data_IF_623672587722
#
_entry.id   IF_623672587722
#
_cell.length_a   1.000
_cell.length_b   1.000
_cell.length_c   1.000
_cell.angle_alpha   90.00
_cell.angle_beta   90.00
_cell.angle_gamma   90.00
#
_symmetry.space_group_name_H-M   'P 1'
#
loop_
_entity.id
_entity.type
_entity.pdbx_description
1 polymer ?
#
# COMPACT_ATOMS: atom_id res chain seq x y z
N UNK A 1 9.02 -4.34 34.39
CA UNK A 1 10.39 -4.05 34.52
C UNK A 1 11.44 -3.21 33.70
N UNK A 2 11.07 -3.21 32.37
CA UNK A 2 11.28 -2.82 30.96
C UNK A 2 11.03 -1.20 30.47
N UNK A 3 10.30 -0.75 30.60
CA UNK A 3 9.50 0.41 30.22
C UNK A 3 10.21 1.72 31.27
N UNK A 4 10.51 1.68 32.02
CA UNK A 4 11.44 2.51 32.83
C UNK A 4 12.82 2.91 32.34
N UNK A 5 13.33 2.21 32.49
CA UNK A 5 14.84 2.30 31.67
C UNK A 5 14.95 3.25 30.36
N UNK A 6 13.60 2.32 29.52
CA UNK A 6 13.60 2.61 28.02
C UNK A 6 13.21 4.56 28.13
N UNK A 7 12.56 4.84 28.96
CA UNK A 7 12.40 6.59 29.01
C UNK A 7 13.47 6.92 29.47
N UNK A 8 14.34 6.10 30.32
CA UNK A 8 15.25 7.21 30.88
C UNK A 8 16.69 6.77 30.00
N UNK A 9 16.64 6.16 29.13
CA UNK A 9 17.53 6.31 27.90
C UNK A 9 16.86 7.29 27.05
N UNK A 10 15.86 7.10 26.83
CA UNK A 10 15.42 8.50 25.58
C UNK A 10 15.39 9.84 26.40
N UNK A 11 15.26 10.41 27.62
CA UNK A 11 15.88 11.71 28.54
C UNK A 11 16.70 11.92 27.59
N UNK A 12 18.10 10.59 28.41
CA UNK A 12 19.46 11.04 27.95
C UNK A 12 19.94 10.94 26.84
N UNK A 13 19.28 10.25 25.58
CA UNK A 13 19.68 10.65 24.53
C UNK A 13 19.22 11.80 23.80
N UNK A 14 17.79 11.87 24.57
CA UNK A 14 17.45 13.89 24.09
C UNK A 14 18.51 15.09 25.14
N UNK A 15 18.30 14.61 26.01
CA UNK A 15 19.27 15.32 26.61
C UNK A 15 20.85 15.80 26.27
N UNK A 16 21.93 14.56 25.33
CA UNK A 16 22.79 14.36 25.26
C UNK A 16 23.21 14.97 23.54
N UNK A 17 21.84 14.33 22.61
CA UNK A 17 21.96 15.23 21.43
C UNK A 17 20.98 15.82 20.52
N UNK A 18 20.75 16.82 21.74
CA UNK A 18 19.63 17.85 20.98
C UNK A 18 18.55 17.75 20.13
N UNK A 19 18.00 18.17 19.31
CA UNK A 19 16.80 17.85 18.80
C UNK A 19 17.20 17.60 16.96
N UNK A 20 18.04 16.21 17.08
CA UNK A 20 18.42 15.29 16.21
C UNK A 20 17.03 14.52 15.39
N UNK A 21 16.51 14.57 14.47
CA UNK A 21 15.28 13.76 14.17
C UNK A 21 15.49 12.17 13.78
N UNK A 22 16.49 12.06 14.24
CA UNK A 22 16.65 10.47 14.47
C UNK A 22 16.76 9.89 15.98
N UNK A 23 16.92 11.05 16.84
CA UNK A 23 16.63 10.24 18.03
C UNK A 23 15.14 11.03 18.41
N UNK A 24 14.77 12.22 17.95
CA UNK A 24 13.29 12.28 18.31
C UNK A 24 12.38 11.47 17.44
N UNK A 25 12.86 10.45 16.52
CA UNK A 25 11.64 9.30 16.04
C UNK A 25 11.65 8.09 16.75
N UNK A 26 12.88 7.85 17.24
CA UNK A 26 13.06 6.62 18.46
C UNK A 26 12.23 7.07 19.32
N UNK A 27 12.07 8.06 19.85
CA UNK A 27 12.18 8.77 20.78
C UNK A 27 10.23 8.57 20.84
N UNK A 28 9.91 9.06 19.75
CA UNK A 28 8.36 9.16 20.03
C UNK A 28 7.86 7.80 19.55
N UNK A 29 8.55 6.76 18.76
CA UNK A 29 7.97 5.62 18.83
C UNK A 29 7.94 4.35 20.10
N UNK A 30 9.34 4.93 20.65
CA UNK A 30 9.03 4.20 22.09
C UNK A 30 8.08 4.86 23.12
N UNK A 31 8.06 5.76 23.11
CA UNK A 31 6.74 6.67 24.00
C UNK A 31 5.80 6.18 23.60
N UNK A 32 4.95 6.17 22.29
CA UNK A 32 3.97 4.85 21.64
C UNK A 32 4.32 3.46 22.10
N UNK A 33 4.79 2.97 21.89
CA UNK A 33 5.15 1.55 22.68
C UNK A 33 4.79 1.12 24.12
N UNK A 34 5.28 2.62 24.67
CA UNK A 34 4.53 2.45 26.24
C UNK A 34 3.45 3.37 26.77
N UNK A 35 2.63 3.48 25.61
CA UNK A 35 1.40 3.94 25.65
C UNK A 35 1.58 5.51 26.63
N UNK A 36 2.34 6.11 26.33
CA UNK A 36 2.57 7.65 26.24
C UNK A 36 1.97 7.91 25.31
N UNK A 37 1.37 8.28 24.97
CA UNK A 37 0.44 8.64 23.83
C UNK A 37 1.07 10.40 23.42
N UNK A 38 0.39 11.36 24.61
CA UNK A 38 0.58 12.31 24.21
C UNK A 38 2.06 13.11 23.90
N UNK A 39 2.80 12.32 24.67
CA UNK A 39 4.34 12.74 24.47
C UNK A 39 4.72 12.00 23.33
N UNK A 40 4.69 11.23 22.78
CA UNK A 40 4.71 10.30 21.14
C UNK A 40 4.39 11.72 20.14
N UNK A 41 3.16 11.92 20.34
CA UNK A 41 2.71 13.23 19.49
C UNK A 41 3.15 14.43 19.58
N UNK A 42 3.83 14.80 20.59
CA UNK A 42 4.41 16.15 21.07
C UNK A 42 5.83 16.37 20.33
N UNK A 43 6.43 15.05 20.45
CA UNK A 43 7.32 14.69 19.43
C UNK A 43 7.44 14.47 17.93
N UNK A 44 6.65 14.01 17.87
CA UNK A 44 5.99 13.84 16.35
C UNK A 44 5.85 15.33 15.19
N UNK A 45 5.27 16.38 16.63
CA UNK A 45 5.06 17.71 16.28
C UNK A 45 6.50 18.67 16.01
N UNK A 46 7.30 18.29 17.44
CA UNK A 46 8.64 18.83 16.72
C UNK A 46 9.50 18.48 15.92
N UNK A 47 9.38 16.85 15.40
CA UNK A 47 9.68 16.46 13.90
C UNK A 47 8.95 17.18 13.24
N UNK A 48 7.71 17.72 13.03
CA UNK A 48 7.10 17.83 11.61
C UNK A 48 7.30 19.50 11.61
N UNK A 49 7.86 19.88 12.60
CA UNK A 49 8.69 21.33 12.35
C UNK A 49 9.39 21.63 12.22
N UNK A 50 10.65 20.41 12.55
CA UNK A 50 12.21 19.94 12.18
C UNK A 50 12.15 19.63 10.33
N UNK A 51 11.39 19.29 10.15
CA UNK A 51 10.79 18.80 8.73
C UNK A 51 9.61 18.71 8.12
N UNK A 52 9.04 19.79 8.09
CA UNK A 52 7.63 19.84 7.43
C UNK A 52 7.66 19.29 6.38
N UNK A 53 8.22 18.66 5.17
CA UNK A 53 8.66 17.95 4.09
C UNK A 53 8.05 16.98 4.39
N UNK A 54 8.27 16.19 5.06
CA UNK A 54 8.14 14.51 4.96
C UNK A 54 7.15 13.68 5.83
N UNK A 55 6.55 13.55 5.06
CA UNK A 55 5.13 13.00 4.91
C UNK A 55 5.11 11.85 6.23
N UNK A 56 6.45 11.32 6.58
CA UNK A 56 6.50 10.22 7.40
C UNK A 56 6.18 10.50 8.91
N UNK A 57 5.85 11.94 9.09
CA UNK A 57 5.76 12.17 10.53
C UNK A 57 4.24 12.31 10.98
N UNK A 58 3.54 13.08 9.80
CA UNK A 58 2.15 12.78 9.79
C UNK A 58 1.65 12.18 9.94
N UNK A 59 1.96 10.65 9.24
CA UNK A 59 1.95 9.71 9.07
C UNK A 59 1.98 8.65 10.43
N UNK A 60 3.01 8.69 11.01
CA UNK A 60 3.23 8.51 12.11
C UNK A 60 2.84 8.55 13.61
N UNK A 61 1.91 10.18 13.12
CA UNK A 61 1.38 10.78 14.73
C UNK A 61 -0.02 10.31 14.39
N UNK A 62 -0.68 10.10 12.95
CA UNK A 62 -1.88 9.14 12.57
C UNK A 62 -1.94 8.36 13.05
N UNK A 63 -0.75 7.37 12.71
CA UNK A 63 -1.05 6.16 13.80
C UNK A 63 -0.92 6.28 15.18
N UNK A 64 -0.43 6.77 15.54
CA UNK A 64 -0.33 6.80 17.23
C UNK A 64 -1.80 7.15 17.53
N UNK A 65 -2.17 8.38 16.84
CA UNK A 65 -3.90 8.67 17.15
C UNK A 65 -5.06 7.50 17.05
N UNK A 66 -4.28 7.10 15.84
CA UNK A 66 -5.87 5.16 15.67
C UNK A 66 -5.70 4.39 16.57
N UNK A 67 -4.53 4.36 16.90
CA UNK A 67 -4.48 3.19 17.86
C UNK A 67 -4.68 3.53 18.98
N UNK A 68 -4.65 4.83 19.89
CA UNK A 68 -5.46 5.72 20.85
C UNK A 68 -6.96 5.62 20.24
N UNK A 69 -7.40 5.49 19.93
CA UNK A 69 -8.84 5.33 19.43
C UNK A 69 -9.31 6.72 18.71
N UNK A 70 -8.04 7.82 18.87
CA UNK A 70 -8.38 9.37 18.45
C UNK A 70 -8.74 9.68 16.98
N UNK A 71 -9.73 9.07 16.44
CA UNK A 71 -9.83 8.53 15.24
C UNK A 71 -9.77 10.18 14.10
N UNK A 72 -10.85 10.98 14.83
CA UNK A 72 -11.03 12.39 14.07
C UNK A 72 -9.92 13.57 14.14
N UNK A 73 -8.73 13.22 15.08
CA UNK A 73 -7.86 13.93 15.03
C UNK A 73 -6.67 13.21 14.53
N UNK A 74 -6.94 11.68 14.23
CA UNK A 74 -6.26 11.01 13.18
C UNK A 74 -6.31 12.02 11.81
N UNK A 75 -7.59 11.98 11.21
CA UNK A 75 -8.10 12.47 10.39
C UNK A 75 -8.02 14.07 10.12
N UNK A 76 -8.23 14.87 10.82
CA UNK A 76 -7.06 16.40 10.81
C UNK A 76 -6.03 15.98 10.50
N UNK A 77 -5.06 15.43 11.31
CA UNK A 77 -3.85 15.54 10.88
C UNK A 77 -3.23 14.89 9.43
N UNK A 78 -4.19 14.03 8.94
CA UNK A 78 -3.43 13.65 7.89
C UNK A 78 -4.32 14.27 6.45
N UNK A 79 -5.08 15.00 6.76
CA UNK A 79 -5.79 16.09 5.86
C UNK A 79 -4.85 16.99 5.36
N UNK A 80 -3.72 17.45 6.05
CA UNK A 80 -2.53 18.33 5.78
C UNK A 80 -2.10 17.61 5.02
N UNK A 81 -1.57 15.91 4.88
CA UNK A 81 -0.85 15.80 3.81
C UNK A 81 -1.45 15.85 2.33
N UNK A 82 -2.37 15.42 2.13
CA UNK A 82 -3.30 14.79 0.89
C UNK A 82 -3.59 16.35 0.50
N UNK A 83 -3.52 17.43 0.77
CA UNK A 83 -3.91 18.97 -0.47
C UNK A 83 -5.70 18.69 -1.17
N UNK A 84 -6.66 18.26 -0.52
CA UNK A 84 -7.47 18.30 -0.91
C UNK A 84 -8.18 17.57 -1.51
N UNK A 85 -6.85 16.20 -2.29
CA UNK A 85 -7.13 15.65 -3.54
C UNK A 85 -8.20 14.81 -3.02
N UNK A 86 -8.07 14.29 -1.82
CA UNK A 86 -8.81 13.00 -1.18
C UNK A 86 -10.11 13.14 -0.80
N UNK A 87 -11.22 12.44 -1.87
CA UNK A 87 -12.75 13.33 -1.93
C UNK A 87 -13.42 13.53 -1.22
N UNK A 88 -14.52 14.56 -0.61
CA UNK A 88 -14.79 14.62 0.70
C UNK A 88 -16.34 14.12 0.72
N UNK A 89 -16.58 14.05 1.93
CA UNK A 89 -17.76 13.04 2.35
C UNK A 89 -19.01 13.37 1.76
N UNK A 90 -19.12 14.81 1.10
CA UNK A 90 -20.52 14.84 0.14
C UNK A 90 -20.15 14.25 -1.26
N UNK A 91 -19.04 14.00 -1.39
CA UNK A 91 -18.52 12.76 -2.83
C UNK A 91 -19.04 11.20 -2.72
N UNK A 92 -19.17 10.83 -1.40
CA UNK A 92 -19.10 9.39 -1.38
C UNK A 92 -20.54 8.83 -1.47
N UNK A 93 -20.53 7.68 -2.00
CA UNK A 93 -21.36 6.79 -2.45
C UNK A 93 -21.64 5.99 -2.05
N UNK A 94 -20.83 5.27 -0.94
CA UNK A 94 -21.19 4.55 0.05
C UNK A 94 -20.13 4.84 1.35
N UNK A 95 -20.90 3.48 1.97
CA UNK A 95 -19.81 3.73 3.29
C UNK A 95 -18.08 3.63 2.94
N UNK A 96 -17.48 4.26 4.07
CA UNK A 96 -16.14 3.72 3.89
C UNK A 96 -16.04 2.33 4.41
N UNK A 97 -14.75 1.82 4.30
CA UNK A 97 -14.52 0.50 5.25
C UNK A 97 -14.06 0.91 6.46
N UNK A 98 -14.43 0.25 7.64
CA UNK A 98 -13.90 -0.01 9.27
C UNK A 98 -13.20 -0.99 9.07
N UNK A 99 -11.81 -0.65 9.32
CA UNK A 99 -10.23 -1.01 8.96
C UNK A 99 -10.18 -1.82 9.94
N UNK A 100 -10.55 -3.18 10.10
CA UNK A 100 -9.82 -4.25 10.95
C UNK A 100 -8.05 -4.88 10.58
N UNK A 101 -6.81 -4.69 10.96
CA UNK A 101 -6.15 -4.76 10.47
C UNK A 101 -5.63 -6.50 10.87
N UNK A 102 -6.74 -6.83 11.68
CA UNK A 102 -5.97 -8.28 11.86
C UNK A 102 -7.13 -9.63 10.42
N UNK A 103 -7.47 -8.68 9.92
CA UNK A 103 -7.94 -9.41 8.79
C UNK A 103 -7.53 -9.02 7.56
N UNK A 104 -7.32 -10.38 6.86
CA UNK A 104 -6.94 -10.73 5.66
C UNK A 104 -7.52 -10.29 4.51
N UNK A 105 -8.66 -10.42 4.94
CA UNK A 105 -9.73 -9.92 4.13
C UNK A 105 -10.85 -9.37 4.20
N UNK A 106 -11.39 -7.43 3.43
CA UNK A 106 -12.85 -7.18 4.24
C UNK A 106 -13.15 -6.73 2.69
N UNK A 107 -14.42 -6.45 2.54
CA UNK A 107 -15.20 -6.04 1.76
C UNK A 107 -15.69 -5.01 2.49
N UNK A 108 -16.17 -4.05 1.41
CA UNK A 108 -17.13 -3.05 1.50
C UNK A 108 -17.45 -2.76 0.25
N UNK A 109 -18.89 -3.61 -0.06
CA UNK A 109 -19.84 -3.58 -0.99
C UNK A 109 -20.21 -1.87 -1.47
N UNK A 110 -20.17 -1.93 -2.85
CA UNK A 110 -20.83 -0.62 -3.68
C UNK A 110 -22.35 -1.31 -4.18
N UNK A 111 -22.74 -0.23 -5.06
CA UNK A 111 -23.67 -0.90 -5.84
C UNK A 111 -23.85 -1.23 -7.27
N UNK A 112 -22.40 -0.58 -7.84
CA UNK A 112 -22.00 -0.58 -9.25
C UNK A 112 -21.42 -2.13 -9.53
N UNK A 113 -21.23 -2.34 -10.89
CA UNK A 113 -21.17 -4.10 -11.14
C UNK A 113 -19.27 -3.96 -10.99
N UNK A 114 -18.31 -3.07 -10.53
CA UNK A 114 -17.31 -2.80 -10.73
C UNK A 114 -16.69 -3.38 -9.33
N UNK A 115 -15.98 -3.90 -9.08
CA UNK A 115 -15.25 -4.37 -8.16
C UNK A 115 -13.36 -4.13 -8.33
N UNK A 116 -12.43 -3.40 -7.08
CA UNK A 116 -11.59 -3.27 -7.13
C UNK A 116 -10.92 -4.18 -5.48
N UNK A 117 -10.28 -5.00 -6.47
CA UNK A 117 -9.20 -5.69 -5.45
C UNK A 117 -7.97 -4.92 -5.43
N UNK A 118 -7.76 -4.27 -4.35
CA UNK A 118 -6.86 -3.75 -3.22
C UNK A 118 -5.90 -4.38 -2.51
N UNK A 119 -4.47 -4.54 -2.75
CA UNK A 119 -3.49 -5.53 -2.25
C UNK A 119 -2.38 -4.92 -1.24
N UNK A 120 -2.44 -5.06 -0.19
CA UNK A 120 -1.44 -4.03 0.42
C UNK A 120 -0.25 -4.50 0.18
N UNK A 121 0.64 -3.79 0.77
CA UNK A 121 2.09 -3.78 0.91
C UNK A 121 2.40 -4.45 2.24
N UNK A 122 4.06 -4.77 2.66
CA UNK A 122 4.23 -5.48 3.34
C UNK A 122 4.18 -4.99 5.13
N UNK A 123 4.09 -3.27 4.84
CA UNK A 123 3.34 -3.02 5.96
C UNK A 123 1.32 -3.29 6.44
N UNK A 124 0.99 -3.76 5.45
CA UNK A 124 -0.42 -4.25 5.57
C UNK A 124 -1.57 -2.73 5.03
N UNK A 125 -0.80 -1.58 4.37
CA UNK A 125 -1.02 -0.38 3.97
C UNK A 125 -0.81 -0.30 2.37
N UNK A 126 -1.64 1.12 2.05
CA UNK A 126 -1.02 1.06 0.57
C UNK A 126 0.02 2.79 0.74
N UNK A 127 0.49 2.82 1.28
CA UNK A 127 1.45 4.13 2.00
C UNK A 127 0.82 5.17 2.50
N UNK A 128 -0.82 4.96 2.28
CA UNK A 128 -1.77 5.73 3.22
C UNK A 128 -2.71 4.81 4.08
N UNK A 129 -3.65 5.52 5.17
CA UNK A 129 -4.86 4.60 5.84
C UNK A 129 -5.60 3.92 4.86
N UNK A 130 -6.06 2.89 5.81
CA UNK A 130 -6.77 2.44 3.99
C UNK A 130 -8.65 3.34 4.12
N UNK A 131 -8.72 3.77 5.08
CA UNK A 131 -9.82 4.44 5.04
C UNK A 131 -10.16 5.95 3.87
N UNK A 132 -8.70 6.38 4.09
CA UNK A 132 -8.09 7.42 2.89
C UNK A 132 -8.46 7.29 1.58
N UNK A 133 -7.94 5.87 1.51
CA UNK A 133 -7.34 5.51 -0.30
C UNK A 133 -8.91 5.13 -0.80
N UNK A 134 -10.22 4.03 0.67
CA UNK A 134 -11.25 3.92 0.69
C UNK A 134 -12.04 5.16 -0.27
N UNK A 135 -11.98 6.37 -0.06
CA UNK A 135 -12.35 7.70 -0.23
C UNK A 135 -12.76 7.71 -1.65
N UNK A 136 -11.19 6.84 -2.63
CA UNK A 136 -11.04 7.13 -4.06
C UNK A 136 -12.27 6.20 -4.51
N UNK A 137 -12.53 5.26 -3.84
CA UNK A 137 -13.36 3.88 -4.53
C UNK A 137 -15.24 4.96 -4.33
N UNK A 138 -15.15 4.89 -2.83
CA UNK A 138 -16.46 5.23 -2.59
C UNK A 138 -16.98 6.13 -3.55
N UNK A 139 -16.41 7.18 -3.94
CA UNK A 139 -17.03 8.40 -4.43
C UNK A 139 -17.24 7.80 -6.08
N UNK A 140 -16.62 6.42 -6.87
CA UNK A 140 -17.35 5.63 -7.42
C UNK A 140 -18.69 4.68 -7.44
N UNK A 141 -18.55 4.17 -6.05
CA UNK A 141 -19.78 3.36 -5.80
C UNK A 141 -18.91 1.67 -6.43
N UNK A 142 -17.49 1.56 -6.12
CA UNK A 142 -17.20 0.51 -6.46
C UNK A 142 -17.66 -0.45 -4.87
N UNK A 143 -17.33 -1.66 -5.26
CA UNK A 143 -16.94 -2.52 -4.35
C UNK A 143 -15.90 -2.48 -3.94
N UNK A 144 -15.05 -2.13 -2.74
CA UNK A 144 -13.54 -2.68 -2.45
C UNK A 144 -13.36 -4.07 -2.08
N UNK A 145 -12.57 -4.52 -2.57
CA UNK A 145 -12.11 -5.97 -1.90
C UNK A 145 -10.33 -5.74 -0.91
N UNK A 146 -10.27 -5.36 0.76
CA UNK A 146 -8.82 -5.21 0.68
C UNK A 146 -8.41 -6.16 1.12
N UNK A 147 -7.18 -6.69 0.50
CA UNK A 147 -6.02 -8.07 1.41
C UNK A 147 -5.20 -7.67 1.54
N UNK A 148 -4.90 -8.32 2.79
CA UNK A 148 -3.47 -8.42 3.26
C UNK A 148 -2.82 -9.80 3.35
N UNK A 149 -1.69 -9.89 3.02
CA UNK A 149 -1.27 -10.85 3.00
C UNK A 149 -0.01 -11.00 4.26
N UNK A 150 -0.73 -11.68 5.14
CA UNK A 150 -0.11 -11.70 6.56
C UNK A 150 1.16 -13.14 6.70
N UNK A 151 0.81 -13.46 5.58
CA UNK A 151 2.36 -14.46 5.27
C UNK A 151 3.92 -14.02 4.87
N UNK A 152 3.45 -12.83 4.05
CA UNK A 152 4.61 -12.00 3.66
C UNK A 152 5.18 -12.63 3.12
N UNK A 153 4.78 -13.00 1.60
CA UNK A 153 4.64 -14.12 0.38
C UNK A 153 4.54 -13.42 -0.12
N UNK A 154 4.38 -11.86 -0.95
CA UNK A 154 3.87 -11.40 -1.71
C UNK A 154 2.86 -11.79 -2.60
N UNK A 155 1.69 -11.95 -2.08
CA UNK A 155 -0.01 -12.75 -2.17
C UNK A 155 0.59 -14.53 -3.19
N UNK A 156 1.60 -14.63 -3.65
CA UNK A 156 2.07 -15.67 -3.86
C UNK A 156 1.84 -17.23 -3.33
N UNK A 157 1.13 -16.93 -2.26
CA UNK A 157 0.82 -18.49 -1.78
C UNK A 157 -0.72 -18.23 -1.52
N UNK A 158 -1.46 -19.29 -1.01
CA UNK A 158 -2.73 -18.97 0.02
C UNK A 158 -3.00 -18.24 0.91
N UNK A 159 -4.02 -17.55 0.82
CA UNK A 159 -4.45 -16.42 2.14
C UNK A 159 -5.29 -17.37 3.04
N UNK A 160 -4.64 -17.67 3.77
CA UNK A 160 -5.17 -18.38 4.75
C UNK A 160 -6.59 -18.38 5.57
N UNK A 161 -7.01 -17.25 5.35
CA UNK A 161 -8.64 -17.14 5.99
C UNK A 161 -9.43 -17.49 4.52
N UNK A 162 -8.87 -17.80 4.05
CA UNK A 162 -9.53 -18.36 2.50
C UNK A 162 -9.61 -19.56 1.77
N UNK A 163 -7.96 -19.50 1.78
CA UNK A 163 -7.73 -20.95 1.33
C UNK A 163 -6.57 -21.16 1.59
N UNK A 164 -5.89 -22.83 1.86
CA UNK A 164 -4.15 -22.92 1.82
C UNK A 164 -3.18 -22.45 0.56
N UNK A 165 -3.94 -22.41 -0.58
CA UNK A 165 -3.02 -22.31 -1.87
C UNK A 165 -3.48 -20.92 -2.32
N UNK A 166 -2.77 -20.88 -3.60
CA UNK A 166 -3.00 -19.93 -4.47
C UNK A 166 -3.95 -20.24 -5.18
N UNK A 167 -4.36 -21.16 -6.09
CA UNK A 167 -5.42 -21.69 -6.70
C UNK A 167 -6.86 -21.58 -6.29
N UNK A 168 -6.42 -22.02 -4.71
CA UNK A 168 -7.41 -22.00 -3.85
C UNK A 168 -8.35 -21.00 -3.41
N UNK A 169 -7.60 -19.86 -3.20
CA UNK A 169 -7.72 -18.29 -3.10
C UNK A 169 -8.02 -17.57 -4.49
N UNK A 170 -7.45 -17.88 -5.25
CA UNK A 170 -8.48 -17.17 -6.33
C UNK A 170 -9.68 -17.82 -6.52
N UNK A 171 -9.98 -19.11 -6.83
CA UNK A 171 -11.30 -19.88 -6.56
C UNK A 171 -11.84 -18.79 -5.84
N UNK A 172 -11.94 -18.68 -4.54
CA UNK A 172 -12.84 -18.34 -3.45
C UNK A 172 -13.29 -16.47 -3.94
N UNK A 173 -11.81 -16.39 -4.59
CA UNK A 173 -12.13 -14.48 -4.56
C UNK A 173 -13.43 -14.66 -5.87
N UNK A 174 -12.86 -15.36 -6.77
CA UNK A 174 -13.86 -15.10 -8.28
C UNK A 174 -15.46 -16.15 -7.86
N UNK A 175 -15.68 -16.83 -6.73
CA UNK A 175 -16.52 -17.11 -6.44
C UNK A 175 -17.19 -15.80 -5.48
N UNK A 176 -16.79 -15.53 -5.23
CA UNK A 176 -17.32 -14.23 -4.30
C UNK A 176 -17.78 -12.87 -4.89
N UNK A 177 -16.79 -12.48 -5.81
CA UNK A 177 -17.43 -11.55 -6.76
C UNK A 177 -18.56 -11.88 -7.65
N UNK A 178 -18.62 -12.98 -8.39
CA UNK A 178 -20.04 -13.91 -8.81
C UNK A 178 -20.85 -13.34 -7.95
N UNK A 179 -21.00 -13.62 -7.09
CA UNK A 179 -22.01 -13.97 -5.59
C UNK A 179 -22.40 -12.58 -5.82
N UNK A 180 -21.68 -11.59 -5.73
CA UNK A 180 -21.90 -10.24 -5.71
C UNK A 180 -22.61 -9.38 -7.41
N UNK A 181 -22.37 -10.26 -8.35
CA UNK A 181 -22.72 -9.64 -9.58
C UNK A 181 -21.90 -8.92 -10.35
N UNK A 182 -20.41 -8.83 -10.30
CA UNK A 182 -19.58 -8.14 -10.71
C UNK A 182 -19.14 -8.58 -11.90
N UNK A 183 -19.26 -7.27 -12.38
CA UNK A 183 -18.92 -7.64 -14.26
C UNK A 183 -17.80 -7.08 -14.46
N UNK A 184 -16.98 -5.64 -13.58
CA UNK A 184 -16.00 -5.57 -14.24
C UNK A 184 -14.73 -5.35 -12.76
N UNK A 185 -13.20 -5.77 -12.88
CA UNK A 185 -12.70 -6.15 -11.97
C UNK A 185 -11.19 -5.32 -12.31
N UNK A 186 -10.95 -4.82 -11.48
CA UNK A 186 -9.53 -3.75 -11.37
C UNK A 186 -9.08 -4.32 -9.93
N UNK A 187 -7.42 -4.62 -10.23
CA UNK A 187 -6.27 -4.60 -9.01
C UNK A 187 -5.60 -3.50 -8.86
N UNK A 188 -5.66 -2.94 -7.66
CA UNK A 188 -4.97 -1.77 -7.11
C UNK A 188 -3.78 -2.82 -6.01
N UNK A 189 -2.68 -2.47 -6.54
CA UNK A 189 -1.40 -2.92 -5.21
C UNK A 189 -0.20 -1.93 -4.66
N UNK A 190 0.13 -1.68 -3.86
CA UNK A 190 1.38 -1.15 -3.29
C UNK A 190 2.29 -2.09 -3.18
N UNK A 191 3.59 -1.87 -3.28
CA UNK A 191 4.36 -1.90 -3.15
C UNK A 191 4.76 -3.35 -3.73
N UNK A 192 4.89 -4.68 -2.52
CA UNK A 192 4.29 -6.37 -2.37
C UNK A 192 3.17 -6.59 -2.73
N UNK A 193 2.17 -5.67 -2.74
CA UNK A 193 1.30 -5.90 -3.29
C UNK A 193 0.49 -5.32 -4.37
N UNK A 194 1.50 -5.11 -5.44
CA UNK A 194 1.43 -4.40 -6.57
C UNK A 194 1.48 -6.41 -7.26
N UNK A 195 2.81 -6.73 -6.34
CA UNK A 195 3.28 -8.40 -7.48
C UNK A 195 1.69 -9.16 -7.01
N UNK A 196 0.55 -8.78 -5.97
CA UNK A 196 -0.99 -9.66 -6.00
C UNK A 196 -1.84 -9.20 -6.96
N UNK A 197 -1.50 -7.46 -6.80
CA UNK A 197 -2.43 -7.13 -7.70
C UNK A 197 -2.28 -7.37 -9.51
N UNK A 198 -0.53 -8.08 -9.73
CA UNK A 198 -0.79 -8.49 -11.22
C UNK A 198 -0.96 -9.48 -11.34
N UNK A 199 -0.78 -10.55 -10.46
CA UNK A 199 -1.02 -12.26 -10.58
C UNK A 199 -2.50 -12.09 -10.47
N UNK A 200 -3.11 -11.75 -9.05
CA UNK A 200 -4.60 -11.88 -9.34
C UNK A 200 -5.03 -11.46 -10.48
N UNK A 201 -4.71 -9.73 -10.75
CA UNK A 201 -5.23 -8.96 -12.15
C UNK A 201 -5.49 -10.01 -13.44
N UNK A 202 -4.07 -10.87 -13.61
CA UNK A 202 -4.22 -11.26 -14.95
C UNK A 202 -5.06 -12.97 -14.73
N UNK A 203 -4.77 -13.39 -13.52
CA UNK A 203 -5.18 -14.85 -13.30
C UNK A 203 -6.98 -14.42 -12.71
N UNK A 204 -7.58 -13.63 -12.81
CA UNK A 204 -8.87 -13.63 -12.78
C UNK A 204 -9.37 -12.31 -14.11
N UNK A 205 -8.38 -11.93 -15.26
CA UNK A 205 -9.06 -11.21 -16.31
C UNK A 205 -9.39 -10.02 -15.84
N UNK A 206 -8.93 -9.70 -14.80
CA UNK A 206 -8.90 -7.87 -14.65
C UNK A 206 -8.55 -7.18 -15.83
N UNK A 207 -9.70 -6.14 -15.63
CA UNK A 207 -9.10 -5.38 -16.98
C UNK A 207 -8.52 -3.97 -17.05
N UNK A 208 -8.00 -3.64 -15.34
CA UNK A 208 -7.15 -2.97 -15.93
C UNK A 208 -6.47 -3.29 -13.82
N UNK A 209 -4.91 -3.39 -13.87
CA UNK A 209 -4.43 -3.70 -13.03
C UNK A 209 -3.29 -2.17 -12.70
N UNK A 210 -3.31 -1.77 -11.58
CA UNK A 210 -2.67 -0.53 -11.63
C UNK A 210 -1.79 -0.83 -10.13
N UNK A 211 -0.51 -0.71 -10.25
CA UNK A 211 0.86 -0.77 -9.24
C UNK A 211 1.57 0.30 -9.09
N UNK A 212 1.84 1.08 -7.69
CA UNK A 212 3.00 1.35 -6.80
C UNK A 212 4.13 1.00 -6.37
N UNK A 213 4.99 1.51 -7.21
CA UNK A 213 6.61 1.18 -6.62
C UNK A 213 6.17 -0.68 -6.43
N UNK A 214 5.67 -1.24 -7.47
CA UNK A 214 5.08 -2.34 -7.71
C UNK A 214 6.76 -3.40 -8.27
N UNK A 215 7.13 -4.24 -7.58
CA UNK A 215 8.06 -5.37 -7.97
C UNK A 215 7.60 -6.04 -9.04
N UNK A 216 8.75 -6.18 -10.14
CA UNK A 216 8.24 -7.45 -10.97
C UNK A 216 9.40 -8.10 -11.73
N UNK A 217 10.51 -8.04 -11.05
CA UNK A 217 11.90 -8.73 -11.02
C UNK A 217 12.02 -9.69 -9.78
N UNK A 218 11.43 -11.04 -9.77
CA UNK A 218 11.40 -11.82 -8.26
C UNK A 218 12.22 -12.91 -8.25
N UNK A 219 12.60 -12.82 -9.53
CA UNK A 219 13.75 -14.48 -10.00
C UNK A 219 14.94 -14.11 -9.80
N UNK A 220 15.76 -14.51 -9.80
CA UNK A 220 17.67 -14.40 -9.61
C UNK A 220 18.02 -13.32 -8.93
N UNK A 221 17.90 -11.69 -9.56
CA UNK A 221 18.71 -10.60 -9.18
C UNK A 221 17.54 -10.00 -7.97
N UNK A 222 16.60 -10.83 -7.71
CA UNK A 222 15.78 -9.74 -6.76
C UNK A 222 16.22 -9.33 -5.30
N UNK A 223 17.32 -9.48 -4.95
CA UNK A 223 18.47 -9.14 -3.77
C UNK A 223 19.24 -8.21 -4.55
N UNK A 224 19.72 -8.08 -5.60
CA UNK A 224 20.98 -7.20 -6.16
C UNK A 224 19.89 -5.58 -6.61
N UNK A 225 18.96 -6.40 -6.89
CA UNK A 225 17.82 -4.66 -7.47
C UNK A 225 17.22 -4.74 -6.52
N UNK A 226 16.92 -5.21 -5.35
CA UNK A 226 16.20 -4.51 -4.37
C UNK A 226 16.76 -4.43 -3.29
N UNK A 227 17.50 -3.73 -2.39
CA UNK A 227 17.99 -4.14 -1.16
C UNK A 227 16.77 -4.64 0.18
N UNK A 228 15.66 -4.32 -0.24
CA UNK A 228 14.82 -4.41 1.06
C UNK A 228 14.26 -5.25 0.94
N UNK A 229 14.51 -6.40 0.04
CA UNK A 229 14.28 -8.08 -0.44
C UNK A 229 15.26 -9.47 0.10
N UNK A 230 16.34 -8.72 1.30
CA UNK A 230 17.14 -9.59 1.70
C UNK A 230 16.39 -10.08 3.00
N UNK A 231 15.65 -8.88 3.60
CA UNK A 231 14.64 -9.44 4.55
C UNK A 231 13.58 -10.74 4.03
N UNK A 232 13.25 -10.86 2.65
CA UNK A 232 12.40 -11.85 2.56
C UNK A 232 12.76 -13.15 1.57
N UNK A 233 13.59 -12.49 0.83
CA UNK A 233 13.52 -13.22 -0.58
C UNK A 233 14.22 -15.19 -0.15
N UNK A 234 14.51 -15.19 0.93
CA UNK A 234 14.77 -16.21 0.80
C UNK A 234 13.49 -17.72 0.91
N UNK A 235 12.67 -16.63 2.07
CA UNK A 235 12.06 -17.36 2.17
C UNK A 235 10.71 -17.70 1.44
N UNK A 236 10.69 -16.55 0.53
CA UNK A 236 10.06 -16.53 -1.44
C UNK A 236 10.45 -17.44 -1.68
N UNK A 237 11.58 -17.89 -1.82
CA UNK A 237 12.28 -18.59 -3.29
C UNK A 237 11.76 -20.07 -2.72
N UNK A 238 12.09 -20.46 -1.30
CA UNK A 238 11.79 -22.18 -0.36
C UNK A 238 10.06 -22.18 -0.93
N UNK A 239 9.25 -21.46 -0.63
CA UNK A 239 7.78 -21.16 0.02
C UNK A 239 7.12 -21.27 -1.69
N UNK A 240 7.41 -20.21 -2.47
CA UNK A 240 6.76 -20.26 -3.65
C UNK A 240 7.52 -20.69 -5.13
N UNK A 241 6.63 -21.64 -5.35
CA UNK A 241 7.15 -21.87 -6.96
C UNK A 241 7.63 -21.17 -8.23
N UNK A 242 8.80 -21.79 -8.75
CA UNK A 242 9.15 -20.55 -9.94
C UNK A 242 8.14 -20.16 -10.91
N UNK A 243 7.64 -20.68 -11.23
CA UNK A 243 6.22 -19.93 -12.01
C UNK A 243 5.24 -19.08 -11.37
N UNK A 244 5.90 -19.23 -10.18
CA UNK A 244 4.15 -18.45 -9.68
C UNK A 244 5.11 -16.84 -9.22
N UNK A 245 6.20 -17.11 -9.10
CA UNK A 245 7.34 -16.10 -8.95
C UNK A 245 7.71 -15.33 -10.23
N UNK A 246 7.02 -15.87 -11.10
CA UNK A 246 7.41 -15.09 -12.82
C UNK A 246 6.59 -14.42 -13.55
N UNK A 247 6.86 -13.41 -12.37
CA UNK A 247 6.45 -12.17 -12.81
C UNK A 247 6.18 -11.65 -14.26
N UNK A 248 7.14 -11.16 -14.75
CA UNK A 248 7.80 -10.60 -16.13
C UNK A 248 7.34 -11.63 -17.32
N UNK A 249 6.94 -13.20 -17.04
CA UNK A 249 6.52 -14.28 -17.64
C UNK A 249 5.08 -13.74 -18.15
N UNK A 250 4.49 -13.69 -16.79
CA UNK A 250 2.80 -13.15 -16.77
C UNK A 250 2.71 -12.40 -17.54
N UNK A 251 3.77 -10.86 -17.43
CA UNK A 251 3.61 -9.59 -17.83
C UNK A 251 3.97 -10.09 -19.50
N UNK A 252 4.13 -10.64 -19.86
CA UNK A 252 4.88 -10.76 -21.42
C UNK A 252 4.01 -12.36 -22.10
N UNK A 253 2.90 -12.28 -21.52
CA UNK A 253 2.24 -13.41 -22.03
C UNK A 253 1.02 -12.74 -23.04
N UNK A 254 1.30 -12.87 -24.24
CA UNK A 254 0.18 -12.35 -25.31
C UNK A 254 -0.99 -12.64 -25.17
N UNK A 255 -1.47 -13.43 -24.36
CA UNK A 255 -2.80 -14.49 -23.99
C UNK A 255 -3.76 -13.08 -23.25
N UNK A 256 -2.77 -12.25 -22.34
CA UNK A 256 -3.17 -11.35 -21.09
C UNK A 256 -3.49 -10.22 -21.81
N UNK A 257 -5.27 -9.87 -21.47
CA UNK A 257 -6.14 -8.65 -21.75
C UNK A 257 -5.84 -7.62 -20.67
N UNK A 258 -5.54 -7.69 -19.71
CA UNK A 258 -5.52 -6.96 -18.56
C UNK A 258 -4.61 -5.49 -19.28
N UNK A 259 -4.83 -3.91 -18.98
CA UNK A 259 -3.99 -3.01 -19.03
C UNK A 259 -3.40 -2.71 -17.73
N UNK A 260 -2.20 -2.80 -17.83
CA UNK A 260 -1.07 -2.47 -16.77
C UNK A 260 -0.59 -1.11 -16.57
N UNK A 261 -0.88 -0.23 -15.53
CA UNK A 261 -0.27 1.12 -15.23
C UNK A 261 0.77 0.73 -14.23
N UNK A 262 2.12 1.22 -14.17
CA UNK A 262 2.93 0.83 -12.83
C UNK A 262 3.32 2.25 -12.79
N UNK A 263 3.64 2.96 -11.82
CA UNK A 263 3.70 4.18 -10.98
C UNK A 263 5.07 4.00 -9.97
N UNK A 264 5.75 4.69 -10.06
CA UNK A 264 7.03 4.72 -9.80
C UNK A 264 7.70 5.99 -9.37
N UNK A 265 8.36 6.10 -8.59
CA UNK A 265 9.62 7.25 -8.19
C UNK A 265 10.63 7.23 -9.25
N UNK A 266 10.90 8.17 -10.57
CA UNK A 266 11.82 7.91 -11.11
C UNK A 266 13.65 7.98 -10.60
N UNK A 267 13.40 8.98 -9.63
CA UNK A 267 14.80 8.86 -9.09
C UNK A 267 15.27 7.90 -7.97
N UNK A 268 14.20 6.65 -8.06
CA UNK A 268 13.93 5.59 -6.72
C UNK A 268 14.86 4.01 -7.40
N UNK A 269 16.13 4.11 -7.34
CA UNK A 269 16.57 3.29 -8.26
C UNK A 269 15.93 1.72 -8.36
N UNK A 270 15.86 1.26 -6.88
CA UNK A 270 15.19 0.15 -7.28
C UNK A 270 13.71 -0.21 -7.44
N UNK A 271 12.70 0.69 -7.80
CA UNK A 271 11.54 0.71 -7.92
C UNK A 271 11.53 1.05 -9.97
N UNK A 272 12.56 1.98 -9.82
CA UNK A 272 12.67 1.97 -11.71
C UNK A 272 13.21 0.54 -12.23
N UNK A 273 14.14 0.06 -11.78
CA UNK A 273 14.85 -1.02 -12.18
C UNK A 273 13.42 -2.15 -12.53
N UNK A 274 12.63 -2.09 -11.66
CA UNK A 274 11.61 -2.87 -11.64
C UNK A 274 10.23 -2.37 -12.72
N UNK A 275 10.43 -1.46 -12.93
CA UNK A 275 9.27 -0.87 -13.88
C UNK A 275 10.27 -0.73 -14.81
N UNK A 276 11.04 -0.52 -15.47
CA UNK A 276 11.20 -0.50 -16.56
C UNK A 276 12.01 -2.54 -17.29
N UNK A 277 12.41 -2.89 -16.35
CA UNK A 277 12.67 -4.64 -16.59
C UNK A 277 10.99 -4.82 -17.87
N UNK A 278 10.08 -4.43 -17.58
CA UNK A 278 8.93 -4.43 -18.47
C UNK A 278 8.34 -3.39 -19.57
N UNK A 279 9.27 -2.96 -19.69
CA UNK A 279 9.12 -1.55 -20.57
C UNK A 279 9.09 -2.51 -22.14
N UNK A 280 7.83 -1.88 -22.85
CA UNK A 280 8.05 -2.00 -24.12
C UNK A 280 6.70 -3.73 -24.52
N UNK A 281 6.16 -4.00 -23.38
CA UNK A 281 5.45 -4.82 -22.93
C UNK A 281 4.26 -4.48 -23.43
N UNK A 282 3.30 -5.37 -24.20
CA UNK A 282 2.25 -4.52 -24.82
C UNK A 282 1.07 -4.50 -24.05
N UNK A 283 0.39 -3.39 -23.89
CA UNK A 283 -0.80 -2.90 -22.87
C UNK A 283 -0.34 -2.93 -21.55
N UNK A 284 1.44 -2.51 -21.38
CA UNK A 284 2.09 -2.05 -20.06
C UNK A 284 2.42 -0.71 -20.35
N UNK A 285 1.96 0.34 -19.52
CA UNK A 285 2.09 1.75 -19.21
C UNK A 285 3.05 2.14 -18.37
N UNK A 286 4.03 2.47 -17.87
CA UNK A 286 5.02 3.14 -17.22
C UNK A 286 4.68 4.40 -16.65
N UNK A 287 4.56 4.68 -15.62
CA UNK A 287 4.41 6.20 -14.87
C UNK A 287 5.14 6.52 -14.36
N UNK A 288 6.59 6.81 -14.46
CA UNK A 288 7.25 7.81 -14.08
C UNK A 288 6.83 9.06 -13.22
N UNK A 289 7.14 8.89 -12.13
CA UNK A 289 7.14 10.34 -11.35
C UNK A 289 8.40 11.23 -11.60
N UNK A 290 8.32 12.22 -12.53
CA UNK A 290 9.93 13.44 -12.81
C UNK A 290 10.19 13.52 -11.06
N UNK A 291 11.16 13.50 -10.97
CA UNK A 291 12.24 14.23 -9.81
C UNK A 291 11.55 13.65 -8.31
N UNK A 292 10.96 12.56 -8.51
CA UNK A 292 10.58 11.49 -7.04
C UNK A 292 11.33 10.54 -6.95
N UNK A 293 12.49 10.92 -5.58
CA UNK A 293 13.31 9.59 -4.71
C UNK A 293 12.47 8.69 -4.58
N UNK A 294 11.89 8.71 -4.34
CA UNK A 294 11.45 8.13 -3.19
C UNK A 294 10.18 6.85 -3.54
N UNK A 295 9.50 5.87 -2.54
CA UNK A 295 9.07 4.47 -2.66
C UNK A 295 7.55 4.41 -3.06
N UNK A 296 7.19 6.14 -2.37
CA UNK A 296 5.57 5.97 -2.11
C UNK A 296 5.23 6.85 -2.66
N UNK A 297 4.89 6.35 -4.17
CA UNK A 297 4.65 6.74 -5.16
C UNK A 297 2.81 7.36 -5.51
N UNK A 298 2.31 6.39 -4.69
CA UNK A 298 0.92 6.54 -4.33
C UNK A 298 0.79 7.95 -3.75
N UNK A 299 0.96 7.77 -2.37
CA UNK A 299 1.14 9.12 -1.19
C UNK A 299 1.82 10.30 -1.94
N UNK A 300 2.82 10.37 -3.01
CA UNK A 300 3.25 11.46 -3.76
C UNK A 300 2.43 11.93 -4.64
N UNK A 301 1.54 11.05 -5.65
CA UNK A 301 0.15 12.02 -6.33
C UNK A 301 -0.48 12.41 -5.05
N UNK A 302 -0.79 11.39 -4.12
CA UNK A 302 -1.66 12.55 -3.35
C UNK A 302 -1.76 13.72 -2.51
N UNK A 303 -0.10 13.71 -2.23
CA UNK A 303 0.06 14.96 -2.05
C UNK A 303 0.41 15.60 -3.41
N UNK A 304 0.44 15.46 -4.73
CA UNK A 304 0.62 16.75 -5.47
C UNK A 304 -1.09 17.24 -6.01
N UNK A 305 -2.26 16.56 -5.78
CA UNK A 305 -2.97 17.03 -5.41
C UNK A 305 -3.60 16.06 -7.31
N UNK A 306 -2.96 15.28 -7.44
CA UNK A 306 -3.25 14.59 -8.66
C UNK A 306 -3.80 13.12 -8.62
N UNK A 307 -3.74 12.25 -7.49
CA UNK A 307 -3.69 10.87 -7.51
C UNK A 307 -5.56 11.21 -7.60
N UNK A 308 -6.64 11.82 -7.32
CA UNK A 308 -8.14 11.50 -7.80
C UNK A 308 -8.32 11.41 -9.23
N UNK A 309 -7.84 12.69 -9.52
CA UNK A 309 -7.50 12.49 -11.14
C UNK A 309 -6.89 11.44 -12.09
N UNK A 310 -5.99 11.23 -11.94
CA UNK A 310 -5.05 10.03 -11.99
C UNK A 310 -5.76 8.71 -12.22
N UNK A 311 -6.86 8.32 -10.80
CA UNK A 311 -7.57 6.96 -10.56
C UNK A 311 -8.62 7.05 -11.26
N UNK A 312 -9.03 8.31 -11.41
CA UNK A 312 -10.68 8.61 -11.87
C UNK A 312 -10.72 8.17 -13.80
N UNK A 313 -9.41 8.45 -13.97
CA UNK A 313 -8.77 8.37 -15.21
C UNK A 313 -8.73 6.73 -15.94
N UNK A 314 -7.91 6.16 -15.14
CA UNK A 314 -7.92 5.00 -14.82
C UNK A 314 -8.89 4.16 -14.73
N UNK A 315 -10.37 4.82 -14.02
CA UNK A 315 -11.33 3.84 -13.21
C UNK A 315 -12.00 4.19 -14.78
N UNK A 316 -11.96 4.80 -15.47
CA UNK A 316 -13.13 5.22 -16.78
C UNK A 316 -12.81 4.59 -17.93
N UNK A 317 -11.30 4.44 -18.26
CA UNK A 317 -11.22 3.04 -19.19
C UNK A 317 -11.85 1.85 -19.27
N UNK A 318 -12.89 1.86 -20.73
CA UNK A 318 -13.30 0.56 -20.94
C UNK A 318 -12.48 -0.50 -21.74
#
# INVERSE_FOLDING_TARGET
GDGRAAVEAVERALAAGGAEPEVLERAARLCDALGEIDRSLALFGELMRLEPSRPRWVLNSARVLQRAGRTTEAELILETLYRNDVPPDAALRRPLIQDDPKRELQIVRGSSDTAVLVFMGLADQLVMPIPMFDRYLAEHDFTAVYLRDHQRLLYLTGMPSLAPDYAGTLAKLRGMLDALGVRRLITVGNSAGGVGAISYGIDMGAEQIIGFGSPTTLIGKLKSVDHRARAFADRLYRSVPHEQRDIEAKLRDPARKARVDLFYGEGMPEDRAHATQVEGVHGVTLRPLAGFGGHGSLLRLAQEGRLRAELGQLFAKR
#
